data_IF_080264548911
#
_entry.id   IF_080264548911
#
_cell.length_a   1.000
_cell.length_b   1.000
_cell.length_c   1.000
_cell.angle_alpha   90.00
_cell.angle_beta   90.00
_cell.angle_gamma   90.00
#
_symmetry.space_group_name_H-M   'P 1'
#
loop_
_entity.id
_entity.type
_entity.pdbx_description
1 polymer ?
#
# COMPACT_ATOMS: atom_id res chain seq x y z
N UNK A 1 -2.02 -15.55 14.12
CA UNK A 1 -1.10 -14.43 13.34
C UNK A 1 -1.07 -14.50 12.38
N UNK A 2 -1.38 -13.96 11.14
CA UNK A 2 -1.23 -14.20 9.65
C UNK A 2 0.48 -13.72 9.59
N UNK A 3 0.69 -14.60 8.42
CA UNK A 3 2.05 -14.17 8.42
C UNK A 3 2.10 -14.43 6.59
N UNK A 4 2.72 -13.31 6.50
CA UNK A 4 2.35 -13.00 4.56
C UNK A 4 3.99 -13.88 3.99
N UNK A 5 4.13 -14.50 2.90
CA UNK A 5 4.86 -15.17 2.29
C UNK A 5 5.11 -14.03 1.28
N UNK A 6 6.63 -13.13 1.76
CA UNK A 6 6.97 -11.90 1.12
C UNK A 6 7.50 -12.65 -0.63
N UNK A 7 7.56 -13.68 -0.66
CA UNK A 7 7.97 -14.12 -2.00
C UNK A 7 7.04 -14.76 -2.88
N UNK A 8 5.57 -15.13 -2.93
CA UNK A 8 4.52 -15.15 -3.23
C UNK A 8 4.14 -14.05 -3.34
N UNK A 9 4.03 -12.68 -2.29
CA UNK A 9 3.17 -11.41 -2.41
C UNK A 9 3.95 -10.24 -3.39
N UNK A 10 5.74 -10.70 -3.60
CA UNK A 10 6.32 -10.52 -4.93
C UNK A 10 5.68 -11.16 -6.22
N UNK A 11 5.71 -12.10 -6.48
CA UNK A 11 5.18 -12.61 -7.84
C UNK A 11 3.99 -12.26 -7.97
N UNK A 12 3.04 -12.06 -7.32
CA UNK A 12 1.58 -11.32 -7.15
C UNK A 12 1.36 -10.01 -7.71
N UNK A 13 2.73 -9.26 -7.06
CA UNK A 13 2.75 -8.01 -7.58
C UNK A 13 2.65 -7.65 -8.80
N UNK A 14 4.70 -8.39 -9.43
CA UNK A 14 4.63 -8.52 -10.33
C UNK A 14 3.80 -9.06 -11.56
N UNK A 15 2.93 -9.84 -11.47
CA UNK A 15 2.05 -10.46 -12.11
C UNK A 15 0.83 -9.24 -12.31
N UNK A 16 0.61 -8.82 -11.12
CA UNK A 16 -0.60 -7.84 -11.26
C UNK A 16 -0.18 -6.31 -12.27
N UNK A 17 1.43 -5.93 -12.16
CA UNK A 17 1.61 -4.90 -12.63
C UNK A 17 2.09 -5.02 -14.25
N UNK A 18 2.48 -6.25 -14.82
CA UNK A 18 2.60 -6.41 -15.83
C UNK A 18 0.84 -6.55 -16.51
N UNK A 19 0.23 -7.14 -16.19
CA UNK A 19 -1.15 -7.45 -16.31
C UNK A 19 -1.77 -5.71 -16.59
N UNK A 20 -1.37 -4.78 -15.43
CA UNK A 20 -1.66 -3.21 -15.82
C UNK A 20 -1.27 -2.56 -16.58
N UNK A 21 -0.22 -2.68 -16.90
CA UNK A 21 0.55 -1.90 -17.93
C UNK A 21 0.01 -2.32 -19.29
N UNK A 22 0.28 -4.04 -19.40
CA UNK A 22 -0.83 -4.18 -21.06
C UNK A 22 -1.97 -3.83 -20.84
N UNK A 23 -3.09 -3.45 -19.89
CA UNK A 23 -3.95 -2.79 -20.23
C UNK A 23 -4.42 -1.33 -19.76
N UNK A 24 -2.75 -0.44 -19.71
CA UNK A 24 -2.54 0.73 -19.82
C UNK A 24 -2.02 1.26 -20.93
N UNK A 25 -1.40 0.60 -21.44
CA UNK A 25 -1.41 0.36 -23.38
C UNK A 25 -1.85 0.15 -24.32
N UNK A 26 -2.77 -0.59 -24.07
CA UNK A 26 -4.41 -0.61 -24.90
C UNK A 26 -5.46 0.44 -24.85
N UNK A 27 -6.03 0.89 -23.18
CA UNK A 27 -7.06 1.75 -23.07
C UNK A 27 -5.97 2.36 -22.17
N UNK A 28 -5.55 3.91 -21.98
CA UNK A 28 -5.04 4.78 -20.73
C UNK A 28 -5.71 4.89 -19.69
N UNK A 29 -7.35 5.19 -20.59
CA UNK A 29 -8.42 5.44 -19.01
C UNK A 29 -8.57 4.49 -18.02
N UNK A 30 -8.65 5.95 -16.64
CA UNK A 30 -8.99 5.14 -15.51
C UNK A 30 -9.46 3.91 -15.51
N UNK A 31 -9.67 2.57 -14.92
CA UNK A 31 -10.23 1.41 -14.79
C UNK A 31 -11.07 1.26 -13.40
N UNK A 32 -12.31 0.68 -13.32
CA UNK A 32 -12.52 0.86 -12.10
C UNK A 32 -14.20 1.09 -11.17
N UNK A 33 -14.20 0.87 -10.24
CA UNK A 33 -15.86 2.05 -9.87
C UNK A 33 -15.05 3.56 -9.59
N UNK A 34 -16.31 4.39 -9.91
CA UNK A 34 -15.78 5.86 -9.90
C UNK A 34 -15.15 6.47 -8.36
N UNK A 35 -16.06 5.74 -7.38
CA UNK A 35 -15.26 6.19 -6.31
C UNK A 35 -13.82 5.95 -5.72
N UNK A 36 -13.60 4.88 -6.53
CA UNK A 36 -12.21 4.25 -6.42
C UNK A 36 -10.99 4.99 -7.43
N UNK A 37 -11.63 5.22 -8.59
CA UNK A 37 -10.87 6.20 -9.66
C UNK A 37 -10.61 7.76 -8.46
N UNK A 38 -11.48 8.49 -8.33
CA UNK A 38 -11.39 9.81 -7.51
C UNK A 38 -10.68 9.60 -6.32
N UNK A 39 -10.63 8.13 -5.72
CA UNK A 39 -9.80 8.36 -4.20
C UNK A 39 -8.41 8.44 -4.68
N UNK A 40 -7.53 7.25 -5.74
CA UNK A 40 -6.51 7.21 -6.09
C UNK A 40 -6.28 8.30 -7.01
N UNK A 41 -6.94 9.39 -7.77
CA UNK A 41 -6.52 10.56 -8.59
C UNK A 41 -6.14 11.43 -6.90
N UNK A 42 -6.88 11.72 -5.86
CA UNK A 42 -6.33 12.72 -4.42
C UNK A 42 -5.28 11.94 -3.82
N UNK A 43 -4.99 10.48 -4.08
CA UNK A 43 -4.17 9.93 -3.31
C UNK A 43 -2.75 10.28 -4.31
N UNK A 44 -2.66 10.16 -5.96
CA UNK A 44 -1.65 10.40 -6.31
C UNK A 44 -1.63 11.94 -6.36
N UNK A 45 -2.28 13.18 -6.24
CA UNK A 45 -1.89 14.38 -5.99
C UNK A 45 -1.20 14.55 -4.51
N UNK A 46 -1.53 13.69 -3.91
CA UNK A 46 -0.72 14.24 -2.79
C UNK A 46 0.72 14.32 -2.75
N UNK A 47 1.36 15.24 -2.02
CA UNK A 47 3.20 15.13 -2.20
C UNK A 47 3.46 13.98 -1.29
N UNK A 48 2.84 13.46 -0.55
CA UNK A 48 3.31 12.15 0.54
C UNK A 48 3.14 10.83 -0.39
N UNK A 49 4.56 10.49 -0.79
CA UNK A 49 4.71 9.22 -1.84
C UNK A 49 4.23 7.77 -0.76
N UNK A 50 4.74 7.81 0.39
CA UNK A 50 4.28 6.98 1.34
C UNK A 50 2.93 6.44 1.19
N UNK A 51 1.75 7.31 0.97
CA UNK A 51 0.51 7.02 1.13
C UNK A 51 0.19 6.14 0.12
N UNK A 52 0.75 6.07 -1.64
CA UNK A 52 0.62 5.15 -2.73
C UNK A 52 1.34 4.05 -2.43
N UNK A 53 2.22 4.11 -2.02
CA UNK A 53 2.97 2.37 -0.70
C UNK A 53 2.34 1.59 0.37
N UNK A 54 1.69 2.52 1.12
CA UNK A 54 0.71 2.28 1.98
C UNK A 54 -0.34 1.58 1.51
N UNK A 55 -1.09 2.27 0.45
CA UNK A 55 -2.29 1.62 -0.39
C UNK A 55 -1.95 0.41 -0.43
N UNK A 56 -1.17 0.17 -1.71
CA UNK A 56 -0.14 -1.11 -2.50
C UNK A 56 -0.13 -1.90 -1.48
N UNK A 57 0.62 -1.78 -0.36
CA UNK A 57 0.95 -2.44 0.84
C UNK A 57 -0.41 -2.81 1.61
N UNK A 58 -1.28 -2.41 1.89
CA UNK A 58 -2.60 -2.96 2.40
C UNK A 58 -3.15 -3.66 1.22
N UNK A 59 -3.54 -3.60 -0.08
CA UNK A 59 -3.86 -4.55 -1.06
C UNK A 59 -3.18 -5.65 -1.06
N UNK A 60 -1.95 -5.90 -1.22
CA UNK A 60 -1.17 -7.04 -1.23
C UNK A 60 -0.89 -7.78 0.14
N UNK A 61 -1.07 -7.19 1.39
CA UNK A 61 -1.72 -7.88 2.37
C UNK A 61 -2.88 -8.54 2.48
N UNK A 62 -3.72 -7.55 1.97
CA UNK A 62 -5.13 -8.61 2.17
C UNK A 62 -5.27 -9.52 0.97
N UNK A 63 -4.54 -9.32 -0.16
CA UNK A 63 -4.78 -10.72 -1.48
C UNK A 63 -4.10 -11.49 -0.76
N UNK A 64 -2.86 -11.29 0.15
CA UNK A 64 -1.91 -12.63 1.09
C UNK A 64 -2.67 -13.13 1.73
N UNK A 65 -4.00 -12.58 2.37
CA UNK A 65 -4.50 -13.51 3.55
C UNK A 65 -5.78 -12.58 3.90
N UNK A 66 -6.67 -12.64 3.25
CA UNK A 66 -8.20 -11.87 3.96
C UNK A 66 -8.78 -11.55 5.10
N UNK A 67 -7.62 -12.69 6.10
CA UNK A 67 -7.81 -12.38 7.54
C UNK A 67 -7.24 -11.37 8.22
N UNK A 68 -6.40 -10.87 7.08
CA UNK A 68 -5.27 -9.73 8.14
C UNK A 68 -6.50 -8.03 8.22
N UNK A 69 -6.32 -7.76 9.11
CA UNK A 69 -6.94 -6.24 9.40
C UNK A 69 -5.91 -5.70 8.74
N UNK A 70 -6.45 -4.52 7.91
CA UNK A 70 -5.28 -4.03 6.83
C UNK A 70 -4.75 -2.66 7.99
N UNK A 71 -5.74 -2.19 8.88
CA UNK A 71 -6.05 -1.29 9.65
C UNK A 71 -5.26 -1.27 10.76
N UNK A 72 -4.47 -2.73 11.36
CA UNK A 72 -3.53 -3.05 12.31
C UNK A 72 -1.69 -3.56 11.51
N UNK A 73 -1.24 -2.61 11.01
CA UNK A 73 -0.03 -2.61 10.23
C UNK A 73 1.50 -3.16 11.43
N UNK A 74 0.72 -3.22 12.70
CA UNK A 74 1.92 -3.25 13.08
C UNK A 74 1.50 -4.96 14.17
N UNK A 75 2.75 -5.67 14.00
CA UNK A 75 1.78 -7.17 14.55
C UNK A 75 1.69 -7.03 16.43
N UNK A 76 1.97 -6.23 16.96
CA UNK A 76 1.60 -5.94 18.30
C UNK A 76 -0.02 -5.39 18.49
N UNK A 77 -0.73 -5.13 17.35
CA UNK A 77 -1.94 -4.60 17.59
C UNK A 77 -3.16 -5.20 17.60
N UNK A 78 -3.23 -6.67 17.23
CA UNK A 78 -3.84 -7.80 17.49
C UNK A 78 -3.37 -9.18 16.58
N UNK A 79 -4.25 -9.73 16.82
CA UNK A 79 -4.35 -11.15 16.13
C UNK A 79 -4.20 -11.66 14.60
N UNK A 80 -4.85 -10.49 14.19
CA UNK A 80 -5.47 -10.16 12.83
C UNK A 80 -4.18 -8.87 12.11
N UNK A 81 -3.67 -8.92 12.77
CA UNK A 81 -2.41 -8.12 12.60
C UNK A 81 -1.07 -8.44 11.56
N UNK A 82 -1.01 -7.42 10.88
CA UNK A 82 0.22 -7.75 9.91
C UNK A 82 1.43 -6.83 10.14
N UNK A 83 2.70 -7.47 9.00
CA UNK A 83 3.83 -6.80 9.56
C UNK A 83 3.76 -5.91 8.28
N UNK A 84 3.63 -4.58 8.51
CA UNK A 84 3.50 -3.88 6.97
C UNK A 84 4.46 -3.18 6.97
N UNK A 85 5.66 -3.08 7.62
CA UNK A 85 7.04 -2.31 7.79
C UNK A 85 8.06 -3.21 6.54
N UNK A 86 7.77 -4.36 7.16
CA UNK A 86 8.86 -5.70 6.64
C UNK A 86 7.99 -6.32 5.57
N UNK A 87 6.89 -6.12 4.71
CA UNK A 87 6.21 -6.02 3.87
C UNK A 87 6.22 -5.19 2.92
N UNK A 88 6.33 -4.13 3.07
CA UNK A 88 7.26 -2.64 2.43
C UNK A 88 8.74 -2.81 2.21
N UNK A 89 9.38 -3.18 3.02
CA UNK A 89 10.75 -3.09 3.07
C UNK A 89 10.95 -4.55 1.97
N UNK A 90 10.47 -5.72 2.07
CA UNK A 90 10.93 -6.94 1.11
C UNK A 90 10.07 -6.90 -0.30
N UNK A 91 8.28 -6.05 0.26
CA UNK A 91 8.36 -6.32 -1.11
C UNK A 91 8.06 -4.93 -1.99
N UNK A 92 6.99 -4.13 -1.18
CA UNK A 92 6.46 -3.06 -2.08
C UNK A 92 7.39 -2.06 -2.67
N UNK A 93 8.43 -1.38 -1.36
CA UNK A 93 9.56 -0.21 -1.77
C UNK A 93 10.75 -1.00 -2.99
N UNK A 94 10.88 -2.09 -2.76
CA UNK A 94 11.89 -2.71 -3.91
C UNK A 94 11.38 -2.98 -5.03
N UNK A 95 10.20 -3.04 -5.03
CA UNK A 95 9.25 -3.20 -6.56
C UNK A 95 9.43 -1.79 -7.06
N UNK A 96 8.88 -0.57 -6.25
CA UNK A 96 8.62 1.00 -7.20
C UNK A 96 10.37 1.43 -7.54
N UNK A 97 11.38 0.91 -6.22
CA UNK A 97 12.49 0.97 -7.20
C UNK A 97 13.05 0.81 -8.37
N UNK A 98 12.41 -0.93 -8.25
CA UNK A 98 13.05 -1.24 -9.85
C UNK A 98 11.96 -0.81 -11.01
N UNK A 99 11.38 -0.68 -10.60
CA UNK A 99 10.42 -0.33 -11.79
C UNK A 99 10.43 1.60 -12.12
N UNK A 100 11.58 1.95 -11.59
CA UNK A 100 11.82 3.86 -11.08
C UNK A 100 10.36 4.46 -11.33
N UNK A 101 9.41 3.62 -10.13
CA UNK A 101 8.16 4.71 -9.75
C UNK A 101 8.86 5.23 -8.87
N UNK A 102 8.27 6.70 -8.83
CA UNK A 102 8.13 7.55 -7.77
C UNK A 102 7.99 7.15 -6.08
N UNK A 103 8.99 6.49 -5.39
CA UNK A 103 8.79 6.52 -4.11
C UNK A 103 9.41 6.81 -2.95
N UNK A 104 8.97 6.40 -2.42
CA UNK A 104 9.49 7.22 -0.42
C UNK A 104 11.12 6.38 -0.23
N UNK A 105 11.64 7.07 0.31
CA UNK A 105 13.61 6.51 0.81
C UNK A 105 13.46 5.49 1.71
N UNK A 106 12.29 5.01 2.30
CA UNK A 106 12.31 4.83 3.95
C UNK A 106 10.68 3.84 3.84
N UNK A 107 10.26 2.96 5.02
CA UNK A 107 9.22 2.46 5.02
C UNK A 107 8.26 3.34 5.19
N UNK A 108 6.97 2.89 3.93
CA UNK A 108 5.43 3.44 4.26
C UNK A 108 5.22 4.11 5.65
N UNK A 109 5.64 2.90 6.67
CA UNK A 109 4.68 3.29 7.81
C UNK A 109 5.59 4.30 8.55
N UNK A 110 7.05 4.94 8.28
CA UNK A 110 8.00 6.23 8.99
C UNK A 110 7.03 7.22 8.67
N UNK A 111 5.96 7.57 7.72
CA UNK A 111 5.43 8.86 7.48
C UNK A 111 4.28 8.71 8.64
N UNK A 112 3.52 7.51 9.02
CA UNK A 112 3.17 7.55 10.15
C UNK A 112 3.67 8.04 11.63
N UNK A 113 3.01 8.07 12.63
CA UNK A 113 3.54 8.00 14.22
C UNK A 113 3.78 6.67 14.43
N UNK A 114 4.81 6.20 14.87
CA UNK A 114 5.25 4.72 15.91
C UNK A 114 3.84 4.21 16.22
N UNK A 115 3.74 2.79 15.76
CA UNK A 115 2.96 1.93 16.27
C UNK A 115 1.24 2.67 15.90
N UNK A 116 0.92 2.81 15.34
CA UNK A 116 0.00 4.01 14.55
C UNK A 116 -1.01 2.58 13.78
N UNK A 117 -2.65 2.28 14.51
CA UNK A 117 -3.27 2.08 13.64
C UNK A 117 -4.54 2.93 12.82
N UNK A 118 -4.91 2.27 11.51
CA UNK A 118 -5.36 3.05 10.64
C UNK A 118 -7.03 3.57 10.85
N UNK A 119 -6.88 3.82 12.06
CA UNK A 119 -8.33 4.64 12.32
C UNK A 119 -8.54 5.76 11.98
N UNK A 120 -9.93 6.27 12.20
CA UNK A 120 -10.40 7.75 12.60
C UNK A 120 -9.65 8.84 13.53
N UNK A 121 -9.73 8.37 14.40
CA UNK A 121 -8.79 8.72 15.66
C UNK A 121 -7.04 9.00 14.97
N UNK A 122 -6.36 8.29 14.81
CA UNK A 122 -5.52 8.79 14.03
C UNK A 122 -4.90 10.06 12.97
N UNK A 123 -6.14 10.12 12.24
CA UNK A 123 -6.42 10.72 11.00
C UNK A 123 -6.32 12.66 11.79
N UNK A 124 -5.83 12.95 12.97
CA UNK A 124 -5.94 14.24 13.38
C UNK A 124 -4.19 14.00 13.40
N UNK A 125 -3.34 12.70 13.63
CA UNK A 125 -2.45 12.99 13.49
C UNK A 125 -1.19 13.40 12.68
N UNK A 126 -1.69 13.32 11.41
CA UNK A 126 -1.56 13.58 10.42
C UNK A 126 -1.93 14.77 9.77
N UNK A 127 -0.57 15.53 8.95
CA UNK A 127 -0.53 16.80 8.83
C UNK A 127 -0.87 16.97 7.29
N UNK A 128 -1.08 16.13 6.63
CA UNK A 128 -1.41 16.17 5.03
C UNK A 128 -2.12 17.01 4.86
N UNK A 129 -2.56 17.77 3.40
CA UNK A 129 -3.98 18.18 3.02
C UNK A 129 -4.62 17.32 2.34
N UNK A 130 -5.87 17.68 1.83
CA UNK A 130 -6.63 16.57 0.40
C UNK A 130 -5.78 17.28 -0.53
N UNK A 131 -5.38 16.34 -1.68
CA UNK A 131 -4.29 16.45 -2.37
C UNK A 131 -4.68 17.39 -3.55
#
# INVERSE_FOLDING_TARGET
>A
MPVIDYDRARAELEHLFTGAEQMFRTNPAAQGPPEAVAALDILFASAIQSYREALLGCCIARLMDDGIDIRLPYMNQGDTAYNGRTLDEQVINPFLHRHEIPASKGPFLAIFRRNVSFTEDTRRGVRDKAG
#
